data_IF_260667833696
#
_entry.id   IF_260667833696
#
_cell.length_a   1.000
_cell.length_b   1.000
_cell.length_c   1.000
_cell.angle_alpha   90.00
_cell.angle_beta   90.00
_cell.angle_gamma   90.00
#
_symmetry.space_group_name_H-M   'P 1'
#
loop_
_entity.id
_entity.type
_entity.pdbx_description
1 polymer ?
#
# COMPACT_ATOMS: atom_id res chain seq x y z
N UNK A 1 -37.19 -12.35 -34.01
CA UNK A 1 -38.47 -12.06 -34.69
C UNK A 1 -38.41 -10.45 -35.38
N UNK A 2 -37.52 -10.32 -36.18
CA UNK A 2 -37.47 -8.40 -37.07
C UNK A 2 -38.99 -8.64 -37.36
N UNK A 3 -39.49 -6.79 -37.22
CA UNK A 3 -40.81 -6.85 -37.79
C UNK A 3 -40.56 -6.51 -39.40
N UNK A 4 -40.73 -6.86 -40.70
CA UNK A 4 -40.77 -6.56 -42.07
C UNK A 4 -41.42 -5.54 -42.45
N UNK A 5 -40.03 -4.79 -42.68
CA UNK A 5 -40.48 -3.48 -43.31
C UNK A 5 -41.27 -3.07 -44.58
N UNK A 6 -42.79 -3.26 -44.77
CA UNK A 6 -42.91 -3.01 -46.33
C UNK A 6 -42.73 -1.88 -46.59
N UNK A 7 -42.67 -1.86 -47.99
CA UNK A 7 -41.73 -1.01 -48.79
C UNK A 7 -42.57 0.35 -49.10
N UNK A 8 -41.64 1.54 -48.58
CA UNK A 8 -41.94 2.68 -48.55
C UNK A 8 -42.87 3.71 -49.72
N UNK A 9 -42.27 2.62 -51.35
CA UNK A 9 -43.17 3.36 -52.43
C UNK A 9 -44.33 2.96 -52.28
N UNK A 10 -45.03 1.86 -52.30
CA UNK A 10 -45.94 1.46 -52.32
C UNK A 10 -47.07 2.00 -51.64
N UNK A 11 -46.81 2.32 -50.41
CA UNK A 11 -47.44 3.11 -48.97
C UNK A 11 -47.52 5.09 -49.59
N UNK A 12 -46.42 5.17 -50.11
CA UNK A 12 -46.58 6.35 -51.21
C UNK A 12 -47.53 6.69 -52.00
N UNK A 13 -47.62 5.60 -52.96
CA UNK A 13 -48.63 5.92 -54.09
C UNK A 13 -50.08 5.36 -53.56
N UNK A 14 -50.05 4.75 -53.01
CA UNK A 14 -52.07 4.57 -52.18
C UNK A 14 -52.09 5.99 -51.14
N UNK A 15 -51.57 6.71 -50.67
CA UNK A 15 -51.69 7.80 -50.11
C UNK A 15 -51.62 8.77 -50.76
N UNK A 16 -50.88 9.16 -51.96
CA UNK A 16 -51.25 10.30 -53.25
C UNK A 16 -52.48 9.75 -53.46
N UNK A 17 -53.42 8.46 -54.07
CA UNK A 17 -54.55 8.26 -54.62
C UNK A 17 -55.51 8.52 -54.01
N UNK A 18 -55.23 8.59 -52.14
CA UNK A 18 -56.41 9.16 -51.56
C UNK A 18 -56.78 10.46 -51.07
N UNK A 19 -55.23 11.42 -51.43
CA UNK A 19 -55.19 12.52 -51.05
C UNK A 19 -56.18 13.45 -52.55
N UNK A 20 -55.79 12.80 -53.42
CA UNK A 20 -55.91 13.34 -54.70
C UNK A 20 -58.23 12.94 -54.86
N UNK A 21 -58.42 11.96 -54.07
CA UNK A 21 -59.79 12.07 -53.73
C UNK A 21 -60.50 13.10 -53.05
N UNK A 22 -60.06 14.11 -52.17
CA UNK A 22 -60.48 14.65 -51.31
C UNK A 22 -61.28 16.11 -52.02
N UNK A 23 -61.80 16.46 -51.05
CA UNK A 23 -62.97 17.90 -51.44
C UNK A 23 -61.61 19.03 -51.27
N UNK A 24 -61.66 19.76 -52.28
CA UNK A 24 -60.46 21.36 -52.29
C UNK A 24 -60.56 21.46 -50.44
N UNK A 25 -61.77 21.70 -49.81
CA UNK A 25 -61.51 22.06 -48.61
C UNK A 25 -60.56 21.27 -47.59
N UNK A 26 -61.26 19.86 -47.67
CA UNK A 26 -60.17 19.00 -46.81
C UNK A 26 -58.74 18.90 -47.28
N UNK A 27 -58.61 18.82 -48.33
CA UNK A 27 -56.93 18.89 -48.87
C UNK A 27 -56.39 19.91 -48.59
N UNK A 28 -56.77 21.11 -48.56
CA UNK A 28 -56.03 22.62 -47.67
C UNK A 28 -55.79 22.43 -46.37
N UNK A 29 -57.01 21.70 -45.66
CA UNK A 29 -56.80 21.77 -44.26
C UNK A 29 -55.46 20.52 -43.69
N UNK A 30 -55.35 19.61 -44.46
CA UNK A 30 -54.50 18.29 -44.75
C UNK A 30 -53.27 19.07 -44.84
N UNK A 31 -52.88 19.71 -45.85
CA UNK A 31 -51.89 20.15 -46.37
C UNK A 31 -51.63 21.23 -44.80
N UNK A 32 -52.31 22.25 -44.29
CA UNK A 32 -51.66 23.25 -43.86
C UNK A 32 -51.45 22.49 -42.53
N UNK A 33 -52.16 21.04 -42.13
CA UNK A 33 -51.95 20.59 -41.09
C UNK A 33 -50.84 19.79 -41.22
N UNK A 34 -50.29 19.37 -42.32
CA UNK A 34 -48.73 19.05 -42.46
C UNK A 34 -47.99 19.70 -42.41
N UNK A 35 -47.83 21.09 -42.74
CA UNK A 35 -47.16 22.07 -42.90
C UNK A 35 -46.91 22.65 -41.83
N UNK A 36 -47.56 22.39 -41.01
CA UNK A 36 -47.55 22.93 -39.49
C UNK A 36 -47.14 21.37 -38.28
N UNK A 37 -47.08 20.22 -38.53
CA UNK A 37 -46.69 19.23 -38.35
C UNK A 37 -44.78 18.67 -38.58
N UNK A 38 -44.64 19.46 -39.85
CA UNK A 38 -43.45 19.48 -40.48
C UNK A 38 -42.78 20.93 -39.42
N UNK A 39 -43.24 21.85 -39.24
CA UNK A 39 -42.57 22.91 -38.35
C UNK A 39 -42.08 22.22 -37.04
N UNK A 40 -43.08 21.86 -36.58
CA UNK A 40 -43.24 21.64 -34.83
C UNK A 40 -42.36 20.30 -34.35
N UNK A 41 -42.44 19.47 -34.99
CA UNK A 41 -41.69 18.05 -35.04
C UNK A 41 -40.30 18.14 -34.88
N UNK A 42 -39.99 18.87 -35.54
CA UNK A 42 -37.82 19.31 -35.46
C UNK A 42 -37.89 19.81 -34.41
N UNK A 43 -38.63 20.74 -34.18
CA UNK A 43 -38.51 21.69 -33.02
C UNK A 43 -38.62 20.61 -31.37
N UNK A 44 -39.44 19.75 -31.53
CA UNK A 44 -39.70 18.92 -30.50
C UNK A 44 -38.37 17.67 -30.37
N UNK A 45 -38.06 17.12 -31.11
CA UNK A 45 -37.24 16.57 -31.46
C UNK A 45 -35.80 16.88 -30.64
N UNK A 46 -35.76 18.33 -31.28
CA UNK A 46 -34.76 18.84 -30.82
C UNK A 46 -34.48 19.03 -29.55
N UNK A 47 -35.99 20.12 -28.64
CA UNK A 47 -35.40 19.67 -27.56
C UNK A 47 -35.92 18.35 -26.44
N UNK A 48 -36.13 17.32 -26.71
CA UNK A 48 -36.04 16.14 -26.55
C UNK A 48 -34.70 15.87 -26.53
N UNK A 49 -33.83 16.25 -28.06
CA UNK A 49 -32.53 15.64 -27.65
C UNK A 49 -31.94 16.44 -26.74
N UNK A 50 -31.50 17.57 -26.44
CA UNK A 50 -31.19 18.43 -25.54
C UNK A 50 -31.27 17.76 -24.28
N UNK A 51 -32.65 17.64 -23.62
CA UNK A 51 -32.98 17.11 -22.75
C UNK A 51 -32.20 15.67 -22.31
N UNK A 52 -32.08 15.10 -23.17
CA UNK A 52 -31.45 13.17 -22.94
C UNK A 52 -29.90 13.86 -22.51
N UNK A 53 -29.20 14.72 -23.85
CA UNK A 53 -28.05 15.60 -23.31
C UNK A 53 -27.96 15.95 -22.47
N UNK A 54 -28.43 16.72 -21.68
CA UNK A 54 -28.61 17.91 -20.12
C UNK A 54 -28.41 16.09 -19.37
N UNK A 55 -29.78 15.37 -19.10
CA UNK A 55 -29.76 14.27 -18.29
C UNK A 55 -28.64 13.08 -18.10
N UNK A 56 -27.78 12.71 -19.50
CA UNK A 56 -26.90 12.04 -19.08
C UNK A 56 -25.05 13.10 -18.68
N UNK A 57 -25.36 14.61 -18.58
CA UNK A 57 -24.41 15.35 -18.24
C UNK A 57 -24.09 15.02 -16.93
N UNK A 58 -26.01 15.40 -16.37
CA UNK A 58 -26.53 15.31 -15.06
C UNK A 58 -26.16 14.04 -14.62
N UNK A 59 -26.28 12.89 -15.19
CA UNK A 59 -25.57 11.33 -14.62
C UNK A 59 -24.14 11.32 -14.60
N UNK A 60 -23.37 11.74 -15.31
CA UNK A 60 -21.97 11.44 -15.20
C UNK A 60 -21.30 12.47 -14.19
N UNK A 61 -22.30 13.49 -14.20
CA UNK A 61 -21.65 14.68 -13.01
C UNK A 61 -21.92 13.59 -11.81
N UNK A 62 -22.96 13.15 -11.62
CA UNK A 62 -23.53 12.66 -9.96
C UNK A 62 -22.55 11.15 -9.93
N UNK A 63 -21.93 10.76 -11.44
CA UNK A 63 -21.29 9.23 -10.80
C UNK A 63 -19.85 9.55 -10.27
N UNK A 64 -19.12 11.27 -10.61
CA UNK A 64 -18.22 11.56 -10.35
C UNK A 64 -18.33 12.21 -8.87
N UNK A 65 -19.21 13.02 -8.46
CA UNK A 65 -19.37 13.16 -7.35
C UNK A 65 -19.72 12.05 -6.15
N UNK A 66 -20.08 10.82 -6.81
CA UNK A 66 -19.93 9.87 -6.02
C UNK A 66 -18.80 8.76 -5.59
N UNK A 67 -18.06 8.59 -6.83
CA UNK A 67 -16.88 7.97 -7.19
C UNK A 67 -15.64 9.14 -5.78
N UNK A 68 -15.95 10.15 -6.20
CA UNK A 68 -14.89 11.21 -5.47
C UNK A 68 -15.04 11.27 -3.79
N UNK A 69 -16.41 11.14 -3.69
CA UNK A 69 -17.28 11.12 -2.22
C UNK A 69 -16.58 9.63 -1.59
N UNK A 70 -16.22 8.47 -2.57
CA UNK A 70 -16.04 7.07 -1.87
C UNK A 70 -14.86 6.78 -1.76
N UNK A 71 -14.11 7.49 -2.49
CA UNK A 71 -12.53 7.78 -2.52
C UNK A 71 -12.06 7.99 -1.35
N UNK A 72 -12.54 9.47 -1.05
CA UNK A 72 -12.38 10.23 0.02
C UNK A 72 -12.42 9.29 1.16
N UNK A 73 -13.86 8.66 1.18
CA UNK A 73 -14.15 7.85 2.57
C UNK A 73 -12.93 6.98 2.54
N UNK A 74 -12.89 6.30 1.36
CA UNK A 74 -11.75 5.04 1.73
C UNK A 74 -10.47 5.54 2.43
N UNK A 75 -9.62 6.15 1.59
CA UNK A 75 -8.09 7.10 2.26
C UNK A 75 -8.57 7.47 3.42
N UNK A 76 -9.30 7.68 4.13
CA UNK A 76 -9.71 8.66 5.14
C UNK A 76 -9.83 7.37 6.34
N UNK A 77 -10.64 5.96 6.00
CA UNK A 77 -10.42 5.23 7.13
C UNK A 77 -8.52 3.97 6.30
N UNK A 78 -8.15 4.62 5.49
CA UNK A 78 -6.65 4.16 5.41
C UNK A 78 -5.83 4.73 6.03
N UNK A 79 -5.64 5.88 6.18
CA UNK A 79 -5.19 6.51 7.08
C UNK A 79 -5.23 6.36 8.63
N UNK A 80 -6.65 6.23 8.75
CA UNK A 80 -6.80 5.88 10.09
C UNK A 80 -5.90 4.57 10.87
N UNK A 81 -6.05 3.54 10.00
CA UNK A 81 -5.49 2.12 10.33
C UNK A 81 -4.07 2.66 9.74
N UNK A 82 -3.80 3.09 9.66
CA UNK A 82 -2.19 3.38 8.97
C UNK A 82 -1.59 4.08 10.45
N UNK A 83 -2.58 5.64 10.49
CA UNK A 83 -1.83 6.16 11.80
C UNK A 83 -2.05 5.31 12.93
N UNK A 84 -2.75 3.82 13.39
CA UNK A 84 -3.34 3.15 14.44
C UNK A 84 -2.23 2.11 14.34
N UNK A 85 -1.81 1.39 13.35
CA UNK A 85 -0.71 0.26 13.11
C UNK A 85 0.32 1.18 14.10
N UNK A 86 1.03 2.25 13.36
CA UNK A 86 2.20 2.80 12.99
C UNK A 86 2.75 2.93 14.60
N UNK A 87 1.29 3.77 15.83
CA UNK A 87 1.26 4.17 17.29
C UNK A 87 1.63 2.88 17.89
N UNK A 88 0.89 1.46 17.70
CA UNK A 88 0.85 0.42 18.45
C UNK A 88 2.47 -0.66 18.20
N UNK A 89 3.41 -0.10 16.92
CA UNK A 89 4.28 -0.21 16.87
C UNK A 89 5.28 -0.12 17.43
N UNK A 90 5.44 2.19 17.42
CA UNK A 90 5.72 2.18 18.22
C UNK A 90 5.68 2.42 19.53
N UNK A 91 4.76 1.90 20.33
CA UNK A 91 4.48 1.28 21.68
C UNK A 91 5.51 0.39 21.90
N UNK A 92 5.36 -1.03 20.80
CA UNK A 92 5.47 -2.15 21.03
C UNK A 92 7.61 -1.76 20.89
N UNK A 93 7.89 -1.22 20.39
CA UNK A 93 9.34 -1.32 20.13
C UNK A 93 10.00 -0.47 21.52
N UNK A 94 9.27 0.72 21.87
CA UNK A 94 9.50 1.46 22.98
C UNK A 94 9.42 0.61 24.24
N UNK A 95 8.82 -0.37 24.17
CA UNK A 95 8.12 -1.53 25.52
C UNK A 95 9.32 -2.77 25.48
N UNK A 96 9.38 -3.26 24.52
CA UNK A 96 10.80 -3.99 24.02
C UNK A 96 12.24 -3.50 24.30
N UNK A 97 12.33 -1.99 23.69
CA UNK A 97 13.90 -1.67 24.23
C UNK A 97 13.66 -1.19 25.65
N UNK A 98 12.42 -0.82 26.58
CA UNK A 98 12.62 -0.86 27.79
C UNK A 98 13.29 -2.36 28.43
N UNK A 99 12.56 -3.37 28.60
CA UNK A 99 13.17 -4.54 28.56
C UNK A 99 14.32 -4.64 27.85
N UNK A 100 14.38 -4.70 27.26
CA UNK A 100 16.29 -5.02 26.66
C UNK A 100 16.73 -4.38 27.26
N UNK A 101 16.26 -2.66 27.58
CA UNK A 101 17.85 -2.13 28.85
C UNK A 101 17.27 -2.47 30.21
N UNK A 102 16.89 -3.03 31.04
CA UNK A 102 16.31 -4.11 32.26
C UNK A 102 17.35 -5.04 32.23
N UNK A 103 17.37 -5.52 31.32
CA UNK A 103 18.13 -7.44 31.20
C UNK A 103 19.35 -6.70 31.22
N UNK A 104 20.01 -5.65 30.45
CA UNK A 104 21.29 -5.43 30.39
C UNK A 104 21.40 -4.32 31.16
N UNK A 105 21.02 -4.16 32.21
CA UNK A 105 20.98 -3.46 33.50
C UNK A 105 21.55 -4.40 34.44
N UNK A 106 20.53 -5.87 34.73
CA UNK A 106 20.75 -6.54 35.49
C UNK A 106 21.98 -7.71 34.98
N UNK A 107 22.54 -7.38 33.33
CA UNK A 107 23.23 -8.59 32.97
C UNK A 107 24.97 -7.74 33.35
N UNK A 108 24.97 -6.68 33.85
CA UNK A 108 25.84 -5.42 33.94
C UNK A 108 26.24 -5.75 35.52
N UNK A 109 25.38 -6.29 36.58
CA UNK A 109 25.85 -6.53 37.65
C UNK A 109 26.56 -7.68 38.06
N UNK A 110 26.80 -8.60 37.41
CA UNK A 110 27.28 -10.18 37.15
C UNK A 110 28.50 -9.64 36.16
N UNK A 111 29.59 -10.87 36.95
CA UNK A 111 30.52 -11.76 35.96
C UNK A 111 30.58 -12.87 35.27
N UNK A 112 30.76 -12.62 33.99
CA UNK A 112 29.98 -14.13 33.26
C UNK A 112 31.17 -14.84 32.76
N UNK A 113 31.25 -16.30 32.44
CA UNK A 113 32.16 -17.04 32.02
C UNK A 113 32.60 -16.96 30.64
N UNK A 114 33.98 -16.51 30.27
CA UNK A 114 34.26 -16.04 28.97
C UNK A 114 33.97 -17.14 27.97
N UNK A 115 34.12 -18.22 28.53
CA UNK A 115 33.95 -19.52 27.48
C UNK A 115 32.51 -19.79 27.04
N UNK A 116 31.37 -19.70 28.20
CA UNK A 116 30.44 -20.16 27.57
C UNK A 116 29.04 -19.61 27.73
N UNK A 117 29.43 -17.67 28.36
CA UNK A 117 28.65 -17.22 28.97
C UNK A 117 27.50 -17.26 29.89
N UNK A 118 27.75 -18.42 30.61
CA UNK A 118 26.84 -19.08 31.92
C UNK A 118 27.47 -17.87 33.37
N UNK A 119 26.48 -17.33 34.18
CA UNK A 119 27.21 -16.99 35.29
C UNK A 119 28.64 -17.53 36.28
N UNK A 120 29.48 -16.89 36.11
CA UNK A 120 31.30 -16.84 36.33
C UNK A 120 31.29 -17.00 37.99
N UNK A 121 31.88 -18.03 38.84
CA UNK A 121 32.25 -18.08 39.91
C UNK A 121 33.40 -17.88 40.12
N UNK A 122 34.60 -18.39 38.81
CA UNK A 122 36.15 -18.01 39.02
C UNK A 122 36.14 -17.51 38.61
N UNK A 123 37.50 -16.54 39.34
CA UNK A 123 38.02 -14.99 38.42
C UNK A 123 39.42 -15.41 38.33
N UNK A 124 39.66 -15.04 36.91
CA UNK A 124 41.10 -15.08 36.51
C UNK A 124 41.82 -13.81 36.67
N UNK A 125 41.78 -12.99 35.68
CA UNK A 125 42.27 -11.80 35.81
C UNK A 125 41.66 -10.54 35.67
N UNK A 126 41.69 -9.55 35.31
CA UNK A 126 41.22 -8.52 34.64
C UNK A 126 39.77 -8.66 33.57
N UNK A 127 39.01 -8.09 33.14
CA UNK A 127 37.55 -9.31 32.47
C UNK A 127 37.92 -10.60 32.14
N UNK A 128 38.51 -11.55 32.83
CA UNK A 128 38.42 -12.68 32.23
C UNK A 128 38.15 -13.76 34.03
N UNK A 129 36.55 -13.90 33.73
CA UNK A 129 36.06 -15.02 34.27
C UNK A 129 35.38 -16.05 33.65
N UNK A 130 35.71 -17.19 34.61
CA UNK A 130 34.92 -18.59 34.32
C UNK A 130 33.44 -19.01 35.44
N UNK A 131 32.88 -19.88 34.80
CA UNK A 131 32.21 -20.78 35.66
C UNK A 131 32.09 -22.41 36.22
N UNK A 132 33.35 -22.38 35.71
CA UNK A 132 34.53 -23.91 35.99
C UNK A 132 35.35 -24.11 36.09
N UNK A 133 36.27 -24.64 36.43
CA UNK A 133 37.78 -24.94 36.23
C UNK A 133 37.64 -26.20 34.92
N UNK A 134 36.62 -26.52 34.33
CA UNK A 134 36.77 -27.23 33.32
C UNK A 134 36.39 -25.67 31.85
N UNK A 135 35.59 -25.05 32.01
CA UNK A 135 35.57 -23.80 31.07
C UNK A 135 36.69 -23.20 30.92
N UNK A 136 37.57 -22.92 32.45
CA UNK A 136 39.05 -22.20 31.85
C UNK A 136 40.26 -23.28 31.67
N UNK A 137 39.72 -24.19 31.66
CA UNK A 137 40.90 -25.22 31.00
C UNK A 137 40.88 -24.96 29.91
N UNK A 138 39.54 -25.21 29.26
CA UNK A 138 39.25 -25.43 27.17
C UNK A 138 39.69 -23.72 27.06
N UNK A 139 39.51 -22.68 27.41
CA UNK A 139 39.73 -21.53 27.17
C UNK A 139 41.14 -20.84 27.08
N UNK A 140 42.06 -22.00 28.04
CA UNK A 140 43.09 -21.55 28.49
C UNK A 140 44.04 -21.41 27.79
N UNK A 141 44.07 -22.14 26.46
CA UNK A 141 45.28 -21.61 25.52
C UNK A 141 44.98 -20.50 24.57
N UNK A 142 43.90 -20.02 24.77
CA UNK A 142 43.89 -18.61 23.89
C UNK A 142 43.94 -17.70 25.10
N UNK A 143 43.13 -17.83 26.70
CA UNK A 143 43.29 -17.10 27.87
C UNK A 143 45.04 -16.67 27.71
N UNK A 144 45.87 -17.44 27.34
CA UNK A 144 47.04 -17.73 27.90
C UNK A 144 48.08 -16.26 27.45
N UNK A 145 47.83 -15.91 26.09
CA UNK A 145 48.37 -14.72 25.27
C UNK A 145 47.72 -13.65 25.82
N UNK A 146 46.86 -13.37 26.85
CA UNK A 146 46.29 -12.27 27.07
C UNK A 146 46.45 -12.01 28.84
N UNK A 147 46.75 -12.87 29.63
CA UNK A 147 46.64 -13.24 30.94
C UNK A 147 48.03 -12.70 31.68
N UNK A 148 47.13 -11.41 32.85
CA UNK A 148 48.39 -10.98 33.53
C UNK A 148 48.79 -11.46 34.76
N UNK A 149 48.00 -12.18 35.34
CA UNK A 149 48.42 -13.36 35.83
C UNK A 149 49.79 -14.27 35.50
N UNK A 150 49.86 -14.78 34.04
CA UNK A 150 50.93 -15.25 33.95
C UNK A 150 51.45 -14.88 32.21
N UNK A 151 52.17 -13.60 32.47
CA UNK A 151 52.80 -13.16 31.28
C UNK A 151 53.64 -14.33 30.97
N UNK A 152 53.72 -14.09 29.03
CA UNK A 152 54.97 -14.61 29.01
C UNK A 152 56.22 -14.52 29.55
N UNK A 153 56.98 -15.51 29.72
CA UNK A 153 58.14 -15.07 30.19
C UNK A 153 58.83 -15.15 28.87
N UNK A 154 59.68 -14.20 28.78
CA UNK A 154 60.22 -13.68 27.81
C UNK A 154 62.15 -14.15 28.00
N UNK A 155 62.10 -15.46 27.45
CA UNK A 155 63.41 -15.79 27.50
C UNK A 155 64.36 -14.70 26.57
N UNK A 156 65.04 -14.21 27.80
CA UNK A 156 66.26 -13.33 27.08
C UNK A 156 67.27 -14.12 27.10
N UNK A 157 67.37 -14.22 25.49
CA UNK A 157 68.80 -15.08 25.14
C UNK A 157 70.23 -14.46 25.44
N UNK A 158 70.21 -15.27 26.50
CA UNK A 158 71.71 -14.48 27.10
C UNK A 158 72.69 -15.59 26.45
N UNK A 159 72.52 -14.95 25.18
CA UNK A 159 73.96 -15.84 24.77
C UNK A 159 74.21 -15.07 23.27
N UNK A 160 75.20 -14.23 23.56
CA UNK A 160 76.26 -13.52 22.19
C UNK A 160 77.43 -13.14 23.21
N UNK A 161 77.99 -14.36 23.42
CA UNK A 161 79.74 -13.99 24.33
C UNK A 161 80.42 -13.26 23.28
N UNK A 162 81.80 -12.20 23.68
CA UNK A 162 82.68 -12.11 23.24
C UNK A 162 83.24 -11.48 22.04
N UNK A 163 83.45 -10.78 22.09
CA UNK A 163 84.62 -10.05 20.67
C UNK A 163 85.10 -8.94 21.66
N UNK A 164 86.54 -9.30 22.22
CA UNK A 164 88.08 -8.79 22.00
C UNK A 164 88.22 -7.56 20.88
N UNK A 165 88.76 -6.14 21.53
CA UNK A 165 89.43 -5.58 20.82
C UNK A 165 90.23 -4.97 22.43
#
# INVERSE_FOLDING_TARGET
MEPEITSTQDNQSKNAHFINGLTPRSRLFLQNHQAWLEQRVPALSYAFERMAEDFKGDMLEYEQIIRAKMERKLEKKRQKIIAFVRSDLEGQLDSLKATLDAIVADAKKYQWCDHCGKLAILNCCYNFSYCSGTCRLLDWYKHLEICDKYPRIEVKNEGESEKRV
#
